data_IF_602250970590
#
_entry.id   IF_602250970590
#
_cell.length_a   1.000
_cell.length_b   1.000
_cell.length_c   1.000
_cell.angle_alpha   90.00
_cell.angle_beta   90.00
_cell.angle_gamma   90.00
#
_symmetry.space_group_name_H-M   'P 1'
#
loop_
_entity.id
_entity.type
_entity.pdbx_description
1 polymer ?
#
# COMPACT_ATOMS: atom_id res chain seq x y z
N UNK A 1 -44.58 19.73 2.81
CA UNK A 1 -43.24 19.91 2.17
C UNK A 1 -41.82 20.34 2.88
N UNK A 2 -41.33 19.64 3.25
CA UNK A 2 -39.95 20.38 4.15
C UNK A 2 -38.90 20.40 3.14
N UNK A 3 -38.63 19.96 2.03
CA UNK A 3 -37.94 20.39 1.47
C UNK A 3 -38.22 20.42 -0.53
N UNK A 4 -38.43 21.89 -1.06
CA UNK A 4 -39.20 21.79 -2.45
C UNK A 4 -38.34 21.38 -3.08
N UNK A 5 -37.19 21.13 -3.55
CA UNK A 5 -36.46 20.65 -4.33
C UNK A 5 -36.26 18.99 -4.21
N UNK A 6 -36.72 18.52 -3.24
CA UNK A 6 -36.58 17.43 -2.92
C UNK A 6 -38.35 16.35 -3.08
N UNK A 7 -39.03 16.96 -2.58
CA UNK A 7 -40.40 16.58 -2.38
C UNK A 7 -41.57 17.62 -3.18
N UNK A 8 -42.19 16.74 -4.18
CA UNK A 8 -43.47 17.27 -4.94
C UNK A 8 -44.86 17.42 -4.71
N UNK A 9 -45.78 18.42 -4.27
CA UNK A 9 -47.02 18.54 -3.81
C UNK A 9 -47.63 17.16 -4.28
N UNK A 10 -48.59 16.64 -3.93
CA UNK A 10 -49.45 15.49 -4.70
C UNK A 10 -50.11 16.34 -5.85
N UNK A 11 -50.65 16.98 -5.52
CA UNK A 11 -51.27 17.56 -7.09
C UNK A 11 -50.30 18.27 -8.28
N UNK A 12 -48.74 17.66 -8.07
CA UNK A 12 -47.72 18.28 -9.33
C UNK A 12 -47.31 16.58 -9.58
N UNK A 13 -47.29 15.98 -8.78
CA UNK A 13 -46.77 14.64 -8.65
C UNK A 13 -47.91 13.59 -9.26
N UNK A 14 -49.31 14.10 -9.62
CA UNK A 14 -50.52 13.61 -10.41
C UNK A 14 -50.17 14.20 -11.48
N UNK A 15 -49.65 15.25 -11.94
CA UNK A 15 -49.03 15.59 -13.73
C UNK A 15 -48.45 14.60 -14.17
N UNK A 16 -47.39 13.87 -13.50
CA UNK A 16 -46.57 13.39 -13.91
C UNK A 16 -46.72 11.50 -13.86
N UNK A 17 -47.84 11.39 -12.64
CA UNK A 17 -48.43 9.75 -12.33
C UNK A 17 -49.56 10.33 -11.87
N UNK A 18 -50.53 9.99 -12.90
CA UNK A 18 -52.32 10.10 -12.31
C UNK A 18 -52.32 8.92 -11.14
N UNK A 19 -51.60 7.47 -10.75
CA UNK A 19 -52.15 6.89 -9.66
C UNK A 19 -51.04 7.71 -8.45
N UNK A 20 -50.38 8.75 -8.45
CA UNK A 20 -49.86 8.41 -7.34
C UNK A 20 -50.31 8.87 -6.23
N UNK A 21 -49.71 7.89 -4.79
CA UNK A 21 -50.38 8.37 -3.89
C UNK A 21 -49.16 9.06 -2.61
N UNK A 22 -49.65 9.84 -1.62
CA UNK A 22 -49.17 10.85 -0.83
C UNK A 22 -47.50 9.65 0.11
N UNK A 23 -46.39 9.53 -0.06
CA UNK A 23 -45.31 9.18 0.19
C UNK A 23 -44.93 8.51 -0.77
N UNK A 24 -45.05 8.23 -1.86
CA UNK A 24 -44.48 7.33 -3.12
C UNK A 24 -42.91 7.98 -4.00
N UNK A 25 -42.64 7.20 -4.18
CA UNK A 25 -41.42 8.25 -4.91
C UNK A 25 -41.91 8.33 -6.66
N UNK A 26 -41.85 9.63 -7.13
CA UNK A 26 -42.04 9.88 -8.53
C UNK A 26 -41.19 10.09 -9.58
N UNK A 27 -41.08 9.32 -10.65
CA UNK A 27 -39.66 9.40 -11.37
C UNK A 27 -40.00 10.42 -12.78
N UNK A 28 -39.53 11.71 -12.97
CA UNK A 28 -39.41 12.16 -14.03
C UNK A 28 -38.65 12.28 -15.10
N UNK A 29 -38.72 12.18 -16.06
CA UNK A 29 -38.04 11.77 -17.38
C UNK A 29 -37.27 13.45 -17.58
N UNK A 30 -36.57 13.32 -17.50
CA UNK A 30 -35.23 14.94 -17.98
C UNK A 30 -34.27 14.62 -19.22
N UNK A 31 -34.75 15.87 -20.03
CA UNK A 31 -34.11 16.06 -21.41
C UNK A 31 -32.95 17.02 -21.19
N UNK A 32 -31.85 16.38 -21.94
CA UNK A 32 -30.73 17.37 -21.50
C UNK A 32 -31.64 18.98 -22.47
N UNK A 33 -32.68 18.42 -23.59
CA UNK A 33 -32.86 20.16 -24.37
C UNK A 33 -33.29 21.10 -23.54
N UNK A 34 -33.89 21.15 -22.31
CA UNK A 34 -34.73 21.63 -21.36
C UNK A 34 -33.74 22.32 -20.54
N UNK A 35 -32.01 22.26 -20.19
CA UNK A 35 -31.25 22.49 -19.54
C UNK A 35 -30.61 23.85 -20.17
N UNK A 36 -30.62 24.98 -19.92
CA UNK A 36 -29.87 25.91 -20.20
C UNK A 36 -28.15 25.61 -19.96
N UNK A 37 -27.26 26.33 -20.85
CA UNK A 37 -26.37 26.08 -21.11
C UNK A 37 -25.23 26.19 -20.15
N UNK A 38 -25.69 26.66 -19.09
CA UNK A 38 -25.18 27.32 -17.58
C UNK A 38 -25.35 25.70 -16.78
N UNK A 39 -26.39 25.38 -17.05
CA UNK A 39 -26.56 24.01 -16.43
C UNK A 39 -26.00 22.35 -16.80
N UNK A 40 -25.84 22.77 -17.83
CA UNK A 40 -25.24 22.12 -18.52
C UNK A 40 -23.11 21.87 -18.60
N UNK A 41 -22.89 23.29 -18.17
CA UNK A 41 -21.70 23.22 -18.03
C UNK A 41 -21.55 22.81 -16.17
N UNK A 42 -22.60 22.79 -15.44
CA UNK A 42 -22.28 22.70 -14.09
C UNK A 42 -23.00 21.35 -14.10
N UNK A 43 -23.37 20.29 -14.68
CA UNK A 43 -23.53 18.99 -14.75
C UNK A 43 -22.00 18.65 -14.96
N UNK A 44 -21.46 19.06 -16.17
CA UNK A 44 -20.16 18.31 -16.58
C UNK A 44 -18.81 18.58 -15.50
N UNK A 45 -18.74 19.60 -15.08
CA UNK A 45 -18.21 19.74 -13.78
C UNK A 45 -18.19 18.97 -12.73
N UNK A 46 -19.78 18.93 -12.19
CA UNK A 46 -19.82 17.94 -11.11
C UNK A 46 -19.77 16.60 -11.25
N UNK A 47 -20.41 16.35 -12.52
CA UNK A 47 -19.85 14.83 -13.01
C UNK A 47 -18.73 14.18 -12.98
N UNK A 48 -17.50 15.17 -13.49
CA UNK A 48 -15.82 15.11 -13.25
C UNK A 48 -15.75 15.48 -12.19
N UNK A 49 -16.19 16.17 -11.03
CA UNK A 49 -15.38 16.08 -10.00
C UNK A 49 -15.79 14.55 -9.11
N UNK A 50 -17.02 14.16 -9.28
CA UNK A 50 -17.35 13.11 -9.12
C UNK A 50 -16.89 11.64 -9.09
N UNK A 51 -16.76 11.52 -10.47
CA UNK A 51 -15.80 10.78 -11.18
C UNK A 51 -14.32 10.44 -10.86
N UNK A 52 -13.51 11.84 -9.99
CA UNK A 52 -12.47 12.18 -9.78
C UNK A 52 -12.31 11.26 -8.15
N UNK A 53 -13.04 11.78 -7.53
CA UNK A 53 -13.73 11.78 -6.13
C UNK A 53 -13.77 9.96 -5.90
N UNK A 54 -14.59 9.54 -6.74
CA UNK A 54 -14.35 7.64 -6.82
C UNK A 54 -13.55 7.29 -7.03
N UNK A 55 -12.75 7.77 -7.92
CA UNK A 55 -11.23 6.84 -8.45
C UNK A 55 -10.25 7.21 -7.28
N UNK A 56 -10.43 8.32 -6.54
CA UNK A 56 -9.38 8.89 -4.89
C UNK A 56 -10.05 7.87 -4.34
N UNK A 57 -11.27 7.01 -4.19
CA UNK A 57 -11.81 6.24 -2.97
C UNK A 57 -11.70 5.49 -3.05
N UNK A 58 -11.31 4.91 -4.58
CA UNK A 58 -11.05 3.53 -5.09
C UNK A 58 -9.63 3.15 -4.90
N UNK A 59 -8.72 3.96 -5.42
CA UNK A 59 -7.50 4.20 -5.09
C UNK A 59 -6.68 4.15 -4.09
N UNK A 60 -7.35 4.84 -2.48
CA UNK A 60 -7.25 4.64 -1.25
C UNK A 60 -7.77 3.32 -0.58
N UNK A 61 -8.77 2.76 -1.43
CA UNK A 61 -9.19 1.37 -0.62
C UNK A 61 -8.49 0.45 -1.35
N UNK A 62 -7.76 0.25 -2.20
CA UNK A 62 -6.95 -0.69 -3.10
C UNK A 62 -4.98 -0.58 -2.55
N UNK A 63 -4.94 0.43 -2.25
CA UNK A 63 -3.98 0.81 -1.67
C UNK A 63 -3.68 0.37 -0.14
N UNK A 64 -4.39 0.62 0.56
CA UNK A 64 -4.99 0.23 2.12
C UNK A 64 -4.77 -1.04 2.21
N UNK A 65 -5.52 -1.92 1.61
CA UNK A 65 -5.52 -3.52 1.55
C UNK A 65 -4.09 -3.69 1.13
N UNK A 66 -3.39 -3.04 0.60
CA UNK A 66 -1.73 -3.54 0.46
C UNK A 66 -0.37 -2.86 1.19
N UNK A 67 -1.37 -2.22 2.44
CA UNK A 67 -0.52 -1.86 3.51
C UNK A 67 0.54 -3.18 3.80
N UNK A 68 1.72 -2.97 3.84
CA UNK A 68 2.88 -4.26 4.76
C UNK A 68 3.11 -4.92 3.54
N UNK A 69 2.65 -4.96 2.67
CA UNK A 69 2.93 -5.54 1.06
C UNK A 69 4.57 -5.10 -0.11
N UNK A 70 5.14 -5.70 -0.36
CA UNK A 70 6.26 -5.23 -1.33
C UNK A 70 5.60 -5.01 -2.23
N UNK A 71 5.53 -3.64 -3.29
CA UNK A 71 4.98 -3.73 -4.64
C UNK A 71 6.23 -3.15 -5.61
N UNK A 72 6.42 -3.32 -6.70
CA UNK A 72 7.05 -2.68 -7.52
C UNK A 72 7.15 -1.17 -8.52
N UNK A 73 7.74 -0.69 -8.36
CA UNK A 73 7.27 0.60 -8.96
C UNK A 73 8.18 1.76 -10.27
N UNK A 74 8.45 2.22 -10.86
CA UNK A 74 9.14 2.95 -11.65
C UNK A 74 9.12 4.17 -11.25
N UNK A 75 10.76 4.58 -11.24
CA UNK A 75 11.25 6.00 -10.89
C UNK A 75 10.94 7.36 -11.73
N UNK A 76 10.10 7.82 -11.33
CA UNK A 76 9.60 9.43 -12.71
C UNK A 76 10.08 10.28 -12.48
N UNK A 77 10.17 10.52 -11.28
CA UNK A 77 11.13 12.01 -10.82
C UNK A 77 11.73 11.99 -9.36
N UNK A 78 13.08 12.40 -9.14
CA UNK A 78 13.72 12.53 -8.17
C UNK A 78 13.55 14.06 -7.67
N UNK A 79 13.49 14.44 -6.63
CA UNK A 79 13.23 15.43 -5.68
C UNK A 79 14.05 15.33 -4.40
N UNK A 80 14.88 16.37 -3.94
CA UNK A 80 15.33 16.60 -2.95
C UNK A 80 14.71 15.59 -1.39
N UNK A 81 13.74 15.66 -1.15
CA UNK A 81 12.97 15.17 0.00
C UNK A 81 11.86 13.82 -0.36
N UNK A 82 11.79 13.83 -1.65
CA UNK A 82 11.02 12.23 -1.77
C UNK A 82 11.77 12.17 -3.33
N UNK A 83 10.92 10.88 -4.03
CA UNK A 83 10.93 10.30 -5.15
C UNK A 83 9.47 9.84 -5.53
N UNK A 84 9.17 10.52 -6.59
CA UNK A 84 7.71 10.23 -7.73
C UNK A 84 8.20 8.89 -8.13
N UNK A 85 6.94 8.07 -7.45
CA UNK A 85 7.36 6.74 -8.67
C UNK A 85 5.95 6.34 -9.03
N UNK A 86 5.99 5.50 -9.90
CA UNK A 86 4.94 5.36 -10.60
C UNK A 86 4.44 3.91 -11.03
N UNK A 87 3.33 3.26 -10.18
CA UNK A 87 2.90 1.68 -10.19
C UNK A 87 2.59 1.54 -12.37
N UNK A 88 2.40 0.08 -12.48
CA UNK A 88 2.18 -0.32 -13.80
C UNK A 88 0.57 0.54 -14.22
N UNK A 89 -0.07 1.28 -13.48
CA UNK A 89 -1.81 1.30 -13.60
C UNK A 89 -1.31 3.13 -13.68
N UNK A 90 -0.32 3.59 -13.24
CA UNK A 90 0.23 5.20 -13.80
C UNK A 90 -0.51 6.04 -12.00
N UNK A 91 -0.60 5.16 -10.94
CA UNK A 91 -0.78 5.66 -10.00
C UNK A 91 0.79 6.43 -9.06
N UNK A 92 0.54 7.73 -8.78
CA UNK A 92 1.63 8.30 -8.08
C UNK A 92 2.21 7.43 -6.84
N UNK A 93 3.15 7.05 -6.41
CA UNK A 93 3.60 6.68 -4.79
C UNK A 93 4.96 7.74 -4.66
N UNK A 94 4.76 7.73 -3.66
CA UNK A 94 5.94 8.61 -2.95
C UNK A 94 7.12 7.83 -2.17
N UNK A 95 7.91 7.93 -2.42
CA UNK A 95 9.49 7.40 -1.19
C UNK A 95 9.91 8.54 -0.42
N UNK A 96 9.25 9.13 0.46
CA UNK A 96 10.21 9.31 1.36
C UNK A 96 12.03 9.89 1.25
N UNK A 97 12.85 10.84 1.96
CA UNK A 97 14.21 10.54 1.83
C UNK A 97 14.00 10.40 3.28
N UNK A 98 13.59 10.02 3.94
CA UNK A 98 13.32 9.55 5.57
C UNK A 98 13.11 7.93 5.50
N UNK A 99 12.34 7.39 4.35
CA UNK A 99 12.33 6.30 3.95
C UNK A 99 13.08 5.18 3.03
N UNK A 100 14.22 6.21 2.63
CA UNK A 100 15.05 5.39 1.78
C UNK A 100 15.91 5.32 1.93
N UNK A 101 16.73 3.80 2.14
CA UNK A 101 17.94 3.71 2.15
C UNK A 101 19.41 4.39 2.52
N UNK A 102 20.21 4.84 3.21
CA UNK A 102 21.05 5.70 3.16
C UNK A 102 21.82 5.78 1.66
N UNK A 103 22.34 4.82 1.63
CA UNK A 103 23.20 4.38 0.24
C UNK A 103 21.99 4.47 -0.93
N UNK A 104 20.65 4.06 -0.77
CA UNK A 104 19.71 4.00 -1.93
C UNK A 104 20.03 5.49 -3.02
N UNK A 105 20.57 5.16 -4.33
CA UNK A 105 20.33 5.89 -5.31
C UNK A 105 19.64 5.59 -6.63
N UNK A 106 19.01 6.01 -6.97
CA UNK A 106 18.13 6.05 -8.19
C UNK A 106 18.17 7.00 -9.40
N UNK A 107 17.47 6.34 -10.50
CA UNK A 107 17.73 7.27 -11.64
C UNK A 107 16.41 7.58 -12.11
N UNK A 108 15.94 8.05 -12.70
CA UNK A 108 14.64 8.24 -13.59
C UNK A 108 14.16 6.90 -14.42
N UNK A 109 13.41 5.91 -14.74
CA UNK A 109 13.52 4.62 -15.33
C UNK A 109 13.99 3.53 -14.76
N UNK A 110 14.61 4.04 -13.48
CA UNK A 110 14.77 2.64 -12.23
C UNK A 110 13.72 2.14 -11.45
N UNK A 111 13.53 0.39 -11.62
CA UNK A 111 12.28 -0.02 -10.88
C UNK A 111 12.64 0.19 -9.94
N UNK A 112 12.37 -0.06 -8.88
CA UNK A 112 12.29 0.43 -7.11
C UNK A 112 11.31 -0.77 -6.47
N UNK A 113 11.59 -1.58 -5.74
CA UNK A 113 10.98 -2.24 -4.78
C UNK A 113 11.13 -1.58 -2.90
N UNK A 114 9.46 -1.33 -2.73
CA UNK A 114 9.25 -0.67 -1.39
C UNK A 114 8.56 -1.73 -0.93
N UNK A 115 8.25 -1.71 0.66
CA UNK A 115 6.40 -1.64 0.99
C UNK A 115 5.61 -0.60 0.83
N UNK A 116 4.25 -0.70 0.74
CA UNK A 116 3.27 0.12 1.07
C UNK A 116 3.33 0.38 2.79
N UNK A 117 3.84 1.29 3.44
CA UNK A 117 3.88 1.75 4.84
C UNK A 117 2.35 2.38 5.20
N UNK A 118 2.19 3.21 4.75
CA UNK A 118 0.98 3.85 4.72
C UNK A 118 0.01 4.72 3.59
N UNK A 119 -1.18 4.86 3.67
CA UNK A 119 -1.83 5.69 2.46
C UNK A 119 -2.53 7.22 3.16
N UNK A 120 -2.03 8.27 3.44
CA UNK A 120 -2.64 9.42 4.04
C UNK A 120 -3.44 9.84 2.81
N UNK A 121 -4.48 10.15 3.33
CA UNK A 121 -5.83 10.87 3.31
C UNK A 121 -5.87 12.40 3.66
N UNK A 122 -5.26 13.20 2.92
CA UNK A 122 -5.55 14.43 2.89
C UNK A 122 -6.50 15.62 2.44
N UNK A 123 -7.35 16.03 2.28
CA UNK A 123 -8.47 16.94 1.50
C UNK A 123 -8.84 15.79 0.82
N UNK A 124 -9.23 15.00 0.42
CA UNK A 124 -9.69 13.35 0.28
C UNK A 124 -8.90 13.52 -0.96
N UNK A 125 -7.15 13.65 -1.13
CA UNK A 125 -6.32 13.23 -2.25
C UNK A 125 -5.49 12.32 -1.32
N UNK A 126 -5.98 10.88 -2.07
CA UNK A 126 -4.85 9.72 -1.38
C UNK A 126 -3.20 10.34 -1.62
N UNK A 127 -2.34 10.08 -0.99
CA UNK A 127 -1.36 9.81 -0.19
C UNK A 127 -0.44 8.52 -0.33
N UNK A 128 0.28 7.51 -1.02
CA UNK A 128 0.57 6.48 -0.77
C UNK A 128 1.90 6.55 -0.70
N UNK A 129 2.49 6.30 0.77
CA UNK A 129 3.94 6.52 1.01
C UNK A 129 4.39 5.33 1.18
N UNK A 130 5.59 4.81 0.78
CA UNK A 130 6.67 3.47 0.43
C UNK A 130 7.68 3.75 1.40
N UNK A 131 8.16 2.94 1.98
CA UNK A 131 9.29 2.76 2.94
C UNK A 131 10.18 1.49 1.94
N UNK A 132 11.27 1.86 2.27
CA UNK A 132 12.53 1.01 2.16
C UNK A 132 13.26 0.34 3.56
N UNK A 133 12.71 1.02 5.02
CA UNK A 133 13.92 1.44 6.04
C UNK A 133 12.87 0.38 7.34
N UNK A 134 11.35 0.28 6.93
CA UNK A 134 11.11 -0.41 7.76
C UNK A 134 11.43 -1.70 7.81
N UNK A 135 11.16 -2.54 9.30
CA UNK A 135 11.47 -3.97 9.46
C UNK A 135 11.16 -4.93 8.70
N UNK A 136 9.41 -4.45 8.31
CA UNK A 136 8.88 -5.27 7.50
C UNK A 136 9.11 -5.39 6.15
N UNK A 137 9.59 -4.66 5.61
CA UNK A 137 10.44 -4.95 4.34
C UNK A 137 11.49 -5.98 4.20
N UNK A 138 12.23 -6.16 5.08
CA UNK A 138 12.52 -7.09 5.34
C UNK A 138 12.08 -7.97 5.67
N UNK A 139 11.40 -8.29 6.10
CA UNK A 139 10.12 -9.60 6.31
C UNK A 139 9.88 -10.01 5.47
N UNK A 140 9.07 -9.09 5.01
CA UNK A 140 8.81 -9.85 3.27
C UNK A 140 9.48 -10.03 2.39
N UNK A 141 11.05 -9.14 2.25
CA UNK A 141 11.87 -10.32 1.73
C UNK A 141 12.53 -11.54 1.79
N UNK A 142 12.47 -11.85 3.51
CA UNK A 142 12.50 -13.16 3.47
C UNK A 142 11.54 -13.92 3.30
N UNK A 143 10.31 -13.46 3.47
CA UNK A 143 8.77 -14.56 2.65
C UNK A 143 9.07 -14.74 1.27
N UNK A 144 9.54 -14.16 0.97
CA UNK A 144 9.77 -13.96 -0.85
C UNK A 144 11.32 -15.09 -1.22
N UNK A 145 12.10 -14.76 -0.71
CA UNK A 145 13.48 -16.05 -0.82
C UNK A 145 13.29 -17.16 -0.56
N UNK A 146 12.71 -17.50 1.03
CA UNK A 146 12.61 -18.23 1.60
C UNK A 146 11.28 -19.02 1.64
N UNK A 147 11.15 -20.12 0.59
CA UNK A 147 9.81 -20.80 0.78
C UNK A 147 9.14 -21.37 2.11
N UNK A 148 10.14 -22.17 2.68
CA UNK A 148 9.89 -22.28 4.28
C UNK A 148 9.43 -21.24 5.07
N UNK A 149 9.44 -20.26 4.60
CA UNK A 149 8.61 -19.26 5.44
C UNK A 149 7.20 -19.05 5.26
N UNK A 150 7.44 -18.72 3.99
CA UNK A 150 5.57 -18.58 2.98
C UNK A 150 5.08 -19.65 3.43
N UNK A 151 5.50 -20.94 3.73
CA UNK A 151 4.66 -22.16 4.08
C UNK A 151 4.50 -22.01 5.60
N UNK A 152 4.79 -21.52 6.20
CA UNK A 152 4.52 -21.00 7.49
C UNK A 152 5.27 -22.20 8.33
N UNK A 153 6.47 -22.99 7.87
CA UNK A 153 7.35 -23.74 8.79
C UNK A 153 8.40 -23.27 9.09
N UNK A 154 8.69 -22.06 8.95
CA UNK A 154 9.95 -20.92 9.34
C UNK A 154 9.26 -20.30 9.67
N UNK A 155 9.04 -19.08 11.03
CA UNK A 155 8.58 -17.75 11.46
C UNK A 155 9.45 -17.57 11.85
N UNK A 156 9.70 -16.01 11.81
CA UNK A 156 10.21 -14.72 12.21
C UNK A 156 9.92 -14.43 12.93
N UNK A 157 10.58 -14.36 14.53
CA UNK A 157 10.10 -13.95 15.93
C UNK A 157 10.39 -12.49 15.81
N UNK A 158 11.61 -11.80 15.48
CA UNK A 158 11.77 -10.98 15.78
C UNK A 158 12.97 -10.32 14.97
N UNK A 159 12.84 -8.87 14.73
CA UNK A 159 14.09 -7.99 13.71
C UNK A 159 14.53 -6.56 14.05
N UNK A 160 15.75 -6.33 14.21
CA UNK A 160 16.47 -5.84 14.72
C UNK A 160 17.11 -5.04 13.46
N UNK A 161 16.79 -3.64 13.14
CA UNK A 161 17.33 -3.58 11.72
C UNK A 161 18.16 -1.78 12.03
N UNK A 162 19.08 -1.52 11.43
CA UNK A 162 19.25 -0.21 11.25
C UNK A 162 19.81 -0.29 9.36
N UNK A 163 18.79 0.97 8.84
CA UNK A 163 18.41 0.47 7.58
C UNK A 163 20.09 1.09 6.93
N UNK A 164 20.51 -0.29 5.56
CA UNK A 164 21.97 -0.14 4.99
C UNK A 164 23.18 -0.21 6.00
N UNK A 165 22.98 -0.66 7.04
CA UNK A 165 24.30 -1.19 7.99
C UNK A 165 24.00 -2.36 8.30
N UNK A 166 23.10 -2.85 9.25
CA UNK A 166 23.21 -3.90 9.77
C UNK A 166 21.61 -4.15 10.06
N UNK A 167 21.06 -6.14 9.78
CA UNK A 167 20.17 -6.36 10.83
C UNK A 167 20.42 -7.41 11.60
N UNK A 168 19.90 -8.11 12.08
CA UNK A 168 19.21 -9.06 12.81
C UNK A 168 18.06 -10.03 12.84
N UNK A 169 17.68 -10.84 12.33
CA UNK A 169 16.57 -11.35 12.13
C UNK A 169 16.75 -13.11 13.15
N UNK A 170 16.09 -13.04 14.28
CA UNK A 170 15.37 -14.08 14.84
C UNK A 170 14.61 -15.03 14.56
N UNK A 171 14.55 -16.75 13.82
CA UNK A 171 13.61 -17.64 13.69
C UNK A 171 13.68 -18.50 14.27
N UNK A 172 12.71 -19.31 13.86
CA UNK A 172 11.86 -20.34 14.71
C UNK A 172 11.66 -20.83 13.78
N UNK A 173 12.02 -22.72 13.88
CA UNK A 173 10.86 -23.78 13.41
C UNK A 173 10.00 -24.53 13.99
N UNK A 174 9.38 -24.50 13.18
CA UNK A 174 8.25 -25.91 14.30
C UNK A 174 8.31 -26.97 13.69
N UNK A 175 9.31 -27.67 13.04
CA UNK A 175 9.73 -29.13 12.52
C UNK A 175 11.43 -28.95 12.75
N UNK A 176 11.49 -30.25 13.62
CA UNK A 176 12.90 -30.19 14.21
C UNK A 176 14.07 -30.81 13.42
N UNK A 177 13.13 -31.35 12.20
CA UNK A 177 14.36 -31.38 10.99
C UNK A 177 15.01 -30.35 10.70
N UNK A 178 14.40 -29.25 10.42
CA UNK A 178 14.41 -28.16 9.74
C UNK A 178 15.64 -27.30 10.22
N UNK A 179 16.43 -26.93 10.05
CA UNK A 179 17.49 -26.04 10.71
C UNK A 179 16.98 -24.10 9.80
N UNK A 180 16.22 -23.74 10.99
CA UNK A 180 16.07 -22.17 10.41
C UNK A 180 16.69 -21.61 9.91
N UNK A 181 17.92 -21.37 10.51
CA UNK A 181 19.35 -20.72 9.63
C UNK A 181 19.45 -20.95 8.45
N UNK A 182 19.55 -21.80 8.50
CA UNK A 182 20.19 -23.01 7.36
C UNK A 182 19.82 -23.18 6.26
N UNK A 183 18.17 -22.48 6.05
CA UNK A 183 17.04 -22.70 5.09
C UNK A 183 17.46 -21.26 5.23
N UNK A 184 17.13 -20.45 5.76
CA UNK A 184 17.44 -18.54 5.33
C UNK A 184 18.50 -18.40 4.84
N UNK A 185 19.59 -18.56 5.10
CA UNK A 185 20.80 -18.49 4.67
C UNK A 185 20.76 -19.07 3.33
N UNK A 186 20.40 -20.49 2.98
CA UNK A 186 20.56 -20.93 1.63
C UNK A 186 22.06 -21.60 1.79
N UNK A 187 22.31 -22.57 0.49
CA UNK A 187 23.42 -23.17 0.20
C UNK A 187 24.11 -22.29 -0.14
N UNK A 188 25.43 -22.16 0.11
CA UNK A 188 26.37 -20.98 -0.08
C UNK A 188 26.25 -19.34 0.55
N UNK A 189 25.17 -19.09 0.53
CA UNK A 189 24.25 -17.94 0.78
C UNK A 189 23.57 -17.61 0.04
N UNK A 190 22.91 -18.36 -0.86
CA UNK A 190 22.32 -18.04 -2.18
C UNK A 190 21.05 -17.42 -1.95
N UNK A 191 20.24 -17.61 -1.13
CA UNK A 191 19.34 -17.10 -0.61
C UNK A 191 19.27 -15.17 0.11
N UNK A 192 20.09 -15.74 1.34
CA UNK A 192 20.40 -14.46 1.96
C UNK A 192 21.06 -13.34 1.31
N UNK A 193 22.27 -13.71 -0.37
CA UNK A 193 22.70 -12.94 -0.86
C UNK A 193 21.73 -11.77 -1.72
N UNK A 194 20.25 -12.24 -2.18
CA UNK A 194 19.83 -11.99 -3.18
C UNK A 194 19.15 -10.75 -2.05
N UNK A 195 18.63 -10.96 -0.69
CA UNK A 195 18.14 -10.15 0.15
C UNK A 195 19.33 -8.96 0.13
N UNK A 196 20.35 -9.50 0.47
CA UNK A 196 21.56 -8.51 0.99
C UNK A 196 21.78 -7.39 -0.10
N UNK A 197 21.87 -7.79 -1.53
CA UNK A 197 21.50 -6.94 -2.92
C UNK A 197 20.66 -6.25 -2.96
N UNK A 198 19.42 -6.98 -2.37
CA UNK A 198 18.30 -5.75 -2.43
C UNK A 198 18.62 -4.42 -1.51
N UNK A 199 19.06 -4.57 -0.39
CA UNK A 199 19.13 -4.16 0.64
C UNK A 199 20.52 -3.28 0.46
N UNK A 200 21.29 -3.24 -1.04
CA UNK A 200 22.31 -2.32 -0.97
C UNK A 200 23.47 -2.67 -0.18
N UNK A 201 23.68 -4.17 0.22
CA UNK A 201 24.79 -4.97 1.07
C UNK A 201 24.91 -4.57 2.30
N UNK A 202 23.63 -4.41 3.27
CA UNK A 202 23.01 -3.97 4.24
C UNK A 202 23.45 -5.90 5.01
N UNK A 203 24.62 -5.42 6.12
CA UNK A 203 24.81 -6.66 6.96
C UNK A 203 23.58 -7.44 7.50
N UNK A 204 23.22 -8.76 7.31
CA UNK A 204 22.40 -9.48 7.86
C UNK A 204 23.01 -10.79 8.52
N UNK A 205 22.31 -10.64 9.79
CA UNK A 205 22.74 -11.91 10.48
C UNK A 205 21.33 -12.77 11.15
N UNK A 206 20.84 -13.95 10.79
CA UNK A 206 20.46 -14.71 11.09
C UNK A 206 20.54 -15.62 12.05
N UNK A 207 19.69 -15.80 13.03
CA UNK A 207 19.82 -16.51 14.82
C UNK A 207 19.07 -17.14 14.71
N UNK A 208 19.08 -18.11 15.49
CA UNK A 208 17.50 -18.99 16.22
C UNK A 208 17.22 -18.71 17.16
N UNK A 209 15.47 -18.27 17.42
CA UNK A 209 14.94 -17.69 18.53
C UNK A 209 15.44 -18.82 19.94
N UNK A 210 15.10 -18.14 20.42
CA UNK A 210 15.04 -19.05 21.57
C UNK A 210 13.87 -18.11 22.85
N UNK A 211 13.74 -19.02 23.56
CA UNK A 211 12.66 -18.33 24.95
C UNK A 211 13.34 -17.94 26.28
N UNK A 212 14.34 -18.51 26.25
CA UNK A 212 15.19 -18.27 27.32
C UNK A 212 16.33 -16.77 27.10
N UNK A 213 16.06 -16.03 27.43
CA UNK A 213 16.00 -14.45 27.45
C UNK A 213 17.80 -14.28 27.45
N UNK A 214 18.41 -15.03 28.49
CA UNK A 214 20.06 -14.88 28.24
C UNK A 214 20.16 -15.49 27.15
N UNK A 215 20.17 -16.68 26.91
CA UNK A 215 20.46 -17.51 25.73
C UNK A 215 20.38 -16.54 24.35
N UNK A 216 19.05 -16.03 24.64
CA UNK A 216 18.46 -15.09 23.42
C UNK A 216 19.92 -13.91 23.14
N UNK A 217 19.54 -13.36 24.10
CA UNK A 217 21.15 -12.45 24.03
C UNK A 217 22.76 -12.91 24.01
N UNK A 218 22.84 -13.68 24.33
CA UNK A 218 24.30 -14.41 23.93
C UNK A 218 24.25 -14.48 22.48
N UNK A 219 23.10 -14.98 21.80
CA UNK A 219 23.42 -15.38 20.39
C UNK A 219 22.94 -14.22 19.65
N UNK A 220 22.18 -13.08 20.18
CA UNK A 220 22.14 -11.31 19.22
C UNK A 220 23.42 -10.80 19.50
N UNK A 221 24.50 -11.32 20.55
CA UNK A 221 26.01 -10.43 20.61
C UNK A 221 26.95 -10.99 20.04
N UNK A 222 26.49 -12.48 19.75
CA UNK A 222 27.66 -13.30 19.05
C UNK A 222 27.66 -12.65 17.34
#
# INVERSE_FOLDING_TARGET
LEDGNLQLTLTEARKIDADCEVGEEVTDEVHFADFGRRAILNLRQTLASKILELQKDSLFAKYKDKIGNIIAADVYQVWKKEILLLDDEGNELLLPKTEQIPTDFYRKGETVRAIVQRVDNYNNNPKIILSRTDKLFLQRLFELEVPEINDGLITIKAIARIPGERAKVAVESYDDRIDPVGACVGMKGSRIHGIVRELRNENIDVINYTSNVSLFIQRALS
#
